data_IF_765349094025
#
_entry.id   IF_765349094025
#
_cell.length_a   1.000
_cell.length_b   1.000
_cell.length_c   1.000
_cell.angle_alpha   90.00
_cell.angle_beta   90.00
_cell.angle_gamma   90.00
#
_symmetry.space_group_name_H-M   'P 1'
#
loop_
_entity.id
_entity.type
_entity.pdbx_description
1 polymer ?
#
# COMPACT_ATOMS: atom_id res chain seq x y z
N UNK A 1 -21.93 24.10 -41.34
CA UNK A 1 -22.26 23.04 -39.78
C UNK A 1 -21.90 22.48 -39.99
N UNK A 2 -20.93 21.94 -39.28
CA UNK A 2 -20.28 20.57 -39.28
C UNK A 2 -19.45 20.83 -38.22
N UNK A 3 -20.39 19.96 -37.26
CA UNK A 3 -19.71 19.78 -35.66
C UNK A 3 -18.74 19.23 -35.79
N UNK A 4 -17.34 19.52 -34.80
CA UNK A 4 -16.54 18.85 -34.05
C UNK A 4 -17.36 18.09 -33.02
N UNK A 5 -17.79 16.92 -33.11
CA UNK A 5 -17.65 15.93 -31.99
C UNK A 5 -16.44 15.58 -31.35
N UNK A 6 -16.80 16.54 -29.93
CA UNK A 6 -15.36 16.05 -28.72
C UNK A 6 -15.97 14.51 -28.26
N UNK A 7 -15.59 13.82 -28.67
CA UNK A 7 -15.63 12.94 -27.77
C UNK A 7 -14.42 12.46 -27.03
N UNK A 8 -14.03 13.36 -26.12
CA UNK A 8 -13.59 13.20 -24.74
C UNK A 8 -14.11 12.24 -24.04
N UNK A 9 -13.95 10.71 -24.11
CA UNK A 9 -14.62 9.78 -23.28
C UNK A 9 -14.13 10.61 -21.88
N UNK A 10 -14.88 10.67 -20.44
CA UNK A 10 -14.90 10.42 -19.87
C UNK A 10 -14.61 9.19 -19.03
N UNK A 11 -13.51 8.56 -19.20
CA UNK A 11 -12.60 7.29 -18.80
C UNK A 11 -12.15 7.76 -17.79
N UNK A 12 -12.86 7.20 -16.63
CA UNK A 12 -11.58 7.12 -15.35
C UNK A 12 -10.51 7.23 -15.62
N UNK A 13 -9.48 7.58 -14.53
CA UNK A 13 -8.28 7.94 -15.36
C UNK A 13 -7.51 6.35 -15.10
N UNK A 14 -6.67 6.00 -15.82
CA UNK A 14 -6.35 4.97 -15.86
C UNK A 14 -5.66 4.31 -14.51
N UNK A 15 -5.87 2.77 -14.14
CA UNK A 15 -5.83 2.58 -13.06
C UNK A 15 -3.93 2.60 -12.30
N UNK A 16 -3.50 1.83 -13.08
CA UNK A 16 -1.65 1.84 -13.18
C UNK A 16 -1.42 3.31 -13.12
N UNK A 17 -1.88 4.52 -13.30
CA UNK A 17 -1.57 5.75 -13.50
C UNK A 17 -2.01 6.36 -12.25
N UNK A 18 -3.07 5.70 -11.89
CA UNK A 18 -3.75 6.34 -10.38
C UNK A 18 -2.61 5.78 -8.99
N UNK A 19 -2.78 4.23 -9.39
CA UNK A 19 -2.08 3.64 -8.15
C UNK A 19 -0.31 4.39 -8.02
N UNK A 20 0.33 4.37 -9.12
CA UNK A 20 1.52 4.92 -9.49
C UNK A 20 1.83 6.26 -9.02
N UNK A 21 0.62 6.91 -8.79
CA UNK A 21 0.47 8.58 -8.53
C UNK A 21 0.76 8.12 -7.15
N UNK A 22 -0.40 7.60 -6.56
CA UNK A 22 -0.71 7.83 -4.91
C UNK A 22 0.45 6.69 -4.18
N UNK A 23 1.08 5.87 -4.63
CA UNK A 23 2.34 4.56 -4.16
C UNK A 23 2.86 5.27 -3.61
N UNK A 24 3.58 5.25 -2.11
CA UNK A 24 4.66 5.74 -1.83
C UNK A 24 5.49 4.75 -0.86
N UNK A 25 6.16 3.38 -0.94
CA UNK A 25 6.17 2.87 0.22
C UNK A 25 6.66 3.84 1.95
N UNK A 26 5.89 2.92 2.69
CA UNK A 26 6.33 4.05 3.90
C UNK A 26 7.66 3.73 4.46
N UNK A 27 8.42 4.62 5.01
CA UNK A 27 9.74 4.69 5.39
C UNK A 27 9.68 3.45 6.55
N UNK A 28 10.71 3.08 7.22
CA UNK A 28 10.95 1.92 8.27
C UNK A 28 10.68 2.44 9.70
N UNK A 29 9.41 2.87 10.29
CA UNK A 29 9.26 3.17 11.48
C UNK A 29 9.44 2.29 12.37
N UNK A 30 9.58 0.76 12.21
CA UNK A 30 9.14 -0.28 12.83
C UNK A 30 10.66 -0.80 13.56
N UNK A 31 11.95 -0.73 12.93
CA UNK A 31 13.31 -0.99 13.54
C UNK A 31 13.70 -0.21 12.71
N UNK A 32 14.27 1.02 12.49
CA UNK A 32 15.24 1.62 11.89
C UNK A 32 16.68 1.04 12.07
N UNK A 33 17.53 0.84 10.99
CA UNK A 33 18.96 0.19 10.85
C UNK A 33 19.75 1.50 11.28
N UNK A 34 20.43 1.06 12.54
CA UNK A 34 21.58 0.84 12.87
C UNK A 34 22.91 0.96 12.12
N UNK A 35 23.20 2.16 11.06
CA UNK A 35 24.74 1.79 10.10
C UNK A 35 25.51 1.09 10.51
N UNK A 36 25.78 0.65 11.64
CA UNK A 36 27.50 0.48 12.21
C UNK A 36 27.28 -1.23 12.35
N UNK A 37 26.13 -2.12 12.41
CA UNK A 37 25.77 -3.00 12.97
C UNK A 37 25.85 -4.06 11.85
N UNK A 38 26.15 -4.95 11.78
CA UNK A 38 26.16 -6.00 10.41
C UNK A 38 24.59 -6.80 11.02
N UNK A 39 24.00 -6.91 9.84
CA UNK A 39 22.17 -8.05 10.24
C UNK A 39 22.72 -9.11 10.80
N UNK A 40 22.25 -9.44 12.11
CA UNK A 40 23.15 -11.06 12.38
C UNK A 40 21.07 -12.02 12.40
N UNK A 41 20.18 -11.30 12.76
CA UNK A 41 18.84 -11.47 12.52
C UNK A 41 18.03 -11.95 11.13
N UNK A 42 17.40 -12.55 11.53
CA UNK A 42 16.46 -12.68 9.46
C UNK A 42 15.34 -11.40 10.18
N UNK A 43 15.15 -10.99 10.83
CA UNK A 43 14.48 -9.45 10.99
C UNK A 43 15.64 -8.30 10.61
N UNK A 44 16.54 -8.18 11.26
CA UNK A 44 17.31 -7.55 10.70
C UNK A 44 17.94 -7.44 9.72
N UNK A 45 17.80 -8.66 8.51
CA UNK A 45 18.08 -8.56 7.36
C UNK A 45 17.21 -8.14 6.58
N UNK A 46 15.82 -8.23 7.04
CA UNK A 46 14.68 -7.75 6.29
C UNK A 46 14.32 -6.44 6.10
N UNK A 47 14.47 -5.42 7.78
CA UNK A 47 14.26 -4.53 7.39
C UNK A 47 15.83 -3.56 6.79
N UNK A 48 17.06 -4.01 7.15
CA UNK A 48 18.16 -3.45 6.49
C UNK A 48 17.84 -3.25 4.90
N UNK A 49 17.41 -4.69 4.33
CA UNK A 49 17.01 -4.02 2.81
C UNK A 49 15.81 -3.46 2.50
N UNK A 50 15.06 -3.50 3.37
CA UNK A 50 13.84 -2.26 3.34
C UNK A 50 13.97 -1.40 3.28
N UNK A 51 15.26 -0.59 4.22
CA UNK A 51 15.77 0.68 4.31
C UNK A 51 16.71 1.22 3.18
N UNK A 52 17.23 -0.16 2.45
CA UNK A 52 18.14 0.36 1.33
C UNK A 52 17.11 0.19 0.02
N UNK A 53 15.68 -0.07 0.29
CA UNK A 53 14.23 -0.06 -0.80
C UNK A 53 14.36 -1.11 -1.70
N UNK A 54 15.69 -2.10 -1.04
CA UNK A 54 15.38 -3.54 -2.08
C UNK A 54 14.43 -4.30 -1.00
N UNK A 55 13.01 -4.19 -2.04
CA UNK A 55 11.99 -4.56 -1.66
C UNK A 55 11.55 -5.69 -1.98
N UNK A 56 11.83 -6.32 -3.11
CA UNK A 56 12.08 -7.91 -2.96
C UNK A 56 13.16 -8.47 -2.33
N UNK A 57 14.17 -8.07 -2.15
CA UNK A 57 14.77 -8.82 -0.95
C UNK A 57 14.63 -8.98 0.73
N UNK A 58 13.70 -8.06 1.00
CA UNK A 58 13.51 -7.32 2.33
C UNK A 58 11.67 -8.58 2.49
N UNK A 59 10.98 -8.47 0.90
CA UNK A 59 10.28 -9.47 1.09
C UNK A 59 10.42 -11.07 1.62
N UNK A 60 11.32 -10.93 1.24
CA UNK A 60 12.09 -12.79 1.12
C UNK A 60 12.62 -12.65 2.68
N UNK A 61 12.96 -12.24 2.97
CA UNK A 61 13.75 -11.86 4.68
C UNK A 61 12.22 -12.31 4.94
N UNK A 62 11.34 -11.22 4.93
CA UNK A 62 9.89 -11.01 6.25
C UNK A 62 9.40 -12.64 5.88
N UNK A 63 9.52 -12.77 5.33
CA UNK A 63 8.52 -14.47 4.75
C UNK A 63 8.81 -15.19 5.45
N UNK A 64 10.64 -15.17 5.89
CA UNK A 64 11.04 -16.44 6.46
C UNK A 64 11.08 -16.21 7.92
N UNK A 65 10.24 -15.34 9.06
CA UNK A 65 9.70 -14.85 9.92
C UNK A 65 8.61 -16.18 10.44
N UNK A 66 9.59 -16.95 11.49
CA UNK A 66 8.66 -17.52 12.13
C UNK A 66 7.31 -16.37 13.46
N UNK A 67 6.33 -16.77 13.33
CA UNK A 67 5.17 -16.00 13.68
C UNK A 67 5.30 -14.12 14.10
N UNK A 68 5.40 -13.68 12.14
CA UNK A 68 5.56 -12.40 12.51
C UNK A 68 4.24 -11.74 13.13
N UNK A 69 4.53 -10.88 13.61
CA UNK A 69 3.99 -9.49 14.28
C UNK A 69 2.98 -8.99 13.23
N UNK A 70 1.45 -7.48 13.64
CA UNK A 70 1.29 -7.09 12.52
C UNK A 70 1.89 -6.49 11.37
N UNK A 71 3.13 -5.48 12.69
CA UNK A 71 3.65 -4.98 11.89
C UNK A 71 5.03 -5.54 10.75
N UNK A 72 5.31 -6.60 11.15
CA UNK A 72 6.09 -7.10 10.06
C UNK A 72 5.45 -7.84 9.15
N UNK A 73 3.98 -8.19 9.27
CA UNK A 73 3.22 -8.68 8.30
C UNK A 73 2.47 -7.27 7.56
N UNK A 74 2.81 -6.12 7.78
CA UNK A 74 2.62 -5.28 7.18
C UNK A 74 3.63 -4.52 6.03
N UNK A 75 4.81 -4.56 6.56
CA UNK A 75 6.06 -3.97 5.97
C UNK A 75 6.05 -5.50 5.02
N UNK A 76 5.74 -6.35 5.15
CA UNK A 76 5.64 -7.45 3.91
C UNK A 76 4.74 -7.05 3.21
N UNK A 77 3.58 -6.83 3.12
CA UNK A 77 2.74 -6.36 2.51
C UNK A 77 3.15 -5.05 1.20
N UNK A 78 3.40 -4.49 1.94
CA UNK A 78 4.47 -2.80 1.31
C UNK A 78 5.46 -3.21 0.29
N UNK A 79 6.59 -4.35 1.12
CA UNK A 79 7.71 -4.27 0.20
C UNK A 79 7.06 -5.56 -1.09
N UNK A 80 5.98 -6.48 -0.49
CA UNK A 80 5.28 -6.99 -1.54
C UNK A 80 4.99 -5.65 -2.87
N UNK A 81 4.18 -4.97 -2.45
CA UNK A 81 3.11 -3.89 -3.41
C UNK A 81 4.23 -3.24 -4.20
N UNK A 82 5.57 -2.58 -3.73
CA UNK A 82 6.91 -2.43 -3.90
C UNK A 82 7.54 -3.04 -4.88
N UNK A 83 7.30 -4.27 -5.36
CA UNK A 83 8.29 -5.28 -5.98
C UNK A 83 7.10 -5.87 -7.13
N UNK A 84 6.03 -5.16 -7.22
CA UNK A 84 5.21 -5.44 -8.06
C UNK A 84 4.39 -6.84 -7.83
N UNK A 85 4.00 -7.81 -6.92
CA UNK A 85 3.39 -8.60 -6.20
C UNK A 85 2.20 -8.38 -5.86
N UNK A 86 1.20 -7.11 -6.55
CA UNK A 86 0.06 -6.93 -4.94
C UNK A 86 -0.57 -8.28 -4.99
N UNK A 87 -0.97 -9.29 -5.71
CA UNK A 87 -1.82 -10.50 -5.83
C UNK A 87 -1.21 -11.52 -4.30
N UNK A 88 -0.06 -11.11 -4.11
CA UNK A 88 0.38 -11.64 -3.04
C UNK A 88 -0.04 -10.74 -1.56
N UNK A 89 0.55 -9.45 -2.19
CA UNK A 89 0.09 -8.39 -0.71
C UNK A 89 -1.13 -8.39 -0.21
N UNK A 90 -2.63 -8.03 -1.50
CA UNK A 90 -3.83 -7.73 -0.96
C UNK A 90 -4.11 -8.38 0.19
N UNK A 91 -4.24 -10.19 0.08
CA UNK A 91 -4.54 -10.80 0.95
C UNK A 91 -3.90 -10.83 2.29
N UNK A 92 -2.45 -10.52 2.60
CA UNK A 92 -2.15 -10.04 3.78
C UNK A 92 -2.88 -8.79 4.26
N UNK A 93 -3.06 -7.39 3.41
CA UNK A 93 -3.53 -6.37 4.35
C UNK A 93 -4.82 -6.97 4.39
N UNK A 94 -6.06 -7.43 3.91
CA UNK A 94 -7.45 -7.71 4.11
C UNK A 94 -7.79 -8.65 5.17
N UNK A 95 -6.52 -9.39 5.35
CA UNK A 95 -6.60 -10.13 6.79
C UNK A 95 -5.91 -9.20 8.19
N UNK A 96 -5.20 -8.03 7.84
CA UNK A 96 -4.44 -7.30 8.85
C UNK A 96 -5.45 -6.04 9.26
N UNK A 97 -6.30 -5.97 8.05
CA UNK A 97 -7.62 -4.60 8.22
C UNK A 97 -8.59 -5.20 9.43
N UNK A 98 -8.88 -6.76 9.40
CA UNK A 98 -9.69 -7.53 10.98
C UNK A 98 -9.50 -7.20 11.84
N UNK A 99 -7.57 -6.78 12.32
CA UNK A 99 -7.36 -6.79 13.21
C UNK A 99 -7.60 -6.13 14.13
N UNK A 100 -7.53 -5.54 15.28
CA UNK A 100 -7.02 -4.58 16.00
C UNK A 100 -5.81 -3.64 16.35
N UNK A 101 -5.13 -3.63 15.42
CA UNK A 101 -3.77 -3.02 15.34
C UNK A 101 -3.12 -1.93 14.77
N UNK A 102 -2.14 -1.21 15.50
CA UNK A 102 -1.62 0.16 15.45
C UNK A 102 -1.48 0.48 13.89
N UNK A 103 -1.18 -0.47 13.11
CA UNK A 103 -1.05 -0.09 11.59
C UNK A 103 -2.19 0.06 11.03
N UNK A 104 -3.44 -0.14 11.09
CA UNK A 104 -4.39 -0.62 10.78
C UNK A 104 -4.95 0.16 9.85
N UNK A 105 -4.84 2.34 10.44
CA UNK A 105 -4.81 2.97 9.47
C UNK A 105 -4.40 2.91 7.75
N UNK A 106 -2.86 2.36 8.39
CA UNK A 106 -2.03 2.47 7.17
C UNK A 106 -2.54 1.19 6.01
N UNK A 107 -2.50 0.16 6.96
CA UNK A 107 -3.31 -1.43 6.14
C UNK A 107 -4.75 -0.65 5.22
N UNK A 108 -5.26 0.15 5.86
CA UNK A 108 -6.16 0.61 5.17
C UNK A 108 -6.43 1.29 3.92
N UNK A 109 -5.67 1.98 4.08
CA UNK A 109 -4.84 3.19 2.97
C UNK A 109 -3.99 2.28 1.62
N UNK A 110 -3.44 1.17 2.05
CA UNK A 110 -2.19 0.17 1.21
C UNK A 110 -3.28 -0.52 0.63
N UNK A 111 -4.26 -0.84 1.58
CA UNK A 111 -5.36 -2.11 1.13
C UNK A 111 -6.26 -1.40 -0.18
N UNK A 112 -6.44 0.01 0.09
CA UNK A 112 -7.17 0.60 -0.84
C UNK A 112 -6.80 1.05 -2.36
N UNK A 113 -4.83 1.37 -2.49
CA UNK A 113 -3.92 1.46 -3.50
C UNK A 113 -4.24 -0.21 -4.11
N UNK A 114 -4.19 -0.81 -3.48
CA UNK A 114 -4.12 -2.82 -4.22
C UNK A 114 -5.90 -2.65 -5.04
N UNK A 115 -6.90 -2.77 -4.31
CA UNK A 115 -7.93 -2.34 -5.34
C UNK A 115 -7.55 -1.44 -6.13
N UNK A 116 -7.40 -0.59 -6.32
CA UNK A 116 -7.10 0.47 -7.66
C UNK A 116 -6.31 -0.60 -8.14
N UNK A 117 -4.98 -0.54 -7.70
CA UNK A 117 -4.21 -1.25 -9.18
C UNK A 117 -5.01 -2.57 -9.67
N UNK A 118 -5.77 -3.76 -9.01
CA UNK A 118 -6.59 -4.43 -9.42
C UNK A 118 -7.92 -4.63 -10.31
N UNK A 119 -8.14 -2.87 -10.38
CA UNK A 119 -8.78 -3.03 -11.13
C UNK A 119 -10.74 -3.12 -10.03
N UNK A 120 -10.05 -3.09 -9.10
CA UNK A 120 -11.65 -3.59 -8.40
C UNK A 120 -12.49 -2.09 -7.37
N UNK A 121 -12.74 -1.31 -8.39
CA UNK A 121 -13.12 -0.29 -8.44
C UNK A 121 -14.42 0.68 -7.47
N UNK A 122 -14.71 -0.49 -7.12
CA UNK A 122 -16.20 -0.45 -5.82
C UNK A 122 -15.42 -0.45 -5.11
N UNK A 123 -14.96 -1.63 -4.54
CA UNK A 123 -14.38 -1.80 -3.30
C UNK A 123 -13.12 -0.84 -2.85
N UNK A 124 -12.25 -0.45 -3.95
CA UNK A 124 -11.50 1.20 -3.81
C UNK A 124 -12.18 2.24 -3.24
N UNK A 125 -12.97 2.34 -4.25
CA UNK A 125 -14.26 3.75 -3.84
C UNK A 125 -14.73 3.33 -2.28
N UNK A 126 -15.08 2.39 -2.31
CA UNK A 126 -15.76 1.95 -0.60
C UNK A 126 -15.11 2.96 0.52
N UNK A 127 -13.51 2.04 0.52
CA UNK A 127 -12.99 1.78 1.42
C UNK A 127 -11.78 3.55 1.43
N UNK A 128 -11.78 4.24 0.49
CA UNK A 128 -11.68 5.51 0.13
C UNK A 128 -12.56 6.22 0.56
N UNK A 129 -13.44 6.04 0.42
CA UNK A 129 -14.60 7.23 1.03
C UNK A 129 -14.44 7.39 2.59
N UNK A 130 -14.84 5.70 2.88
CA UNK A 130 -14.50 5.34 4.49
C UNK A 130 -13.29 6.06 4.79
N UNK A 131 -11.96 6.03 4.48
CA UNK A 131 -10.59 6.83 4.75
C UNK A 131 -10.87 8.28 4.78
N UNK A 132 -11.30 8.85 3.64
CA UNK A 132 -11.60 9.99 3.41
C UNK A 132 -12.94 10.86 4.87
N UNK A 133 -13.65 10.20 5.17
CA UNK A 133 -14.40 10.80 6.29
C UNK A 133 -14.18 10.40 7.53
N UNK A 134 -13.24 9.68 7.90
CA UNK A 134 -12.58 9.00 9.06
C UNK A 134 -11.36 10.48 10.09
N UNK A 135 -11.88 11.42 10.59
CA UNK A 135 -11.40 12.16 11.03
C UNK A 135 -10.18 12.29 11.86
N UNK A 136 -9.27 12.35 11.49
CA UNK A 136 -7.84 11.65 11.86
C UNK A 136 -6.80 10.99 11.64
N UNK A 137 -7.71 10.45 10.49
CA UNK A 137 -7.18 8.82 9.45
C UNK A 137 -5.57 10.01 9.11
N UNK A 138 -4.59 9.12 8.87
CA UNK A 138 -3.22 9.66 8.58
C UNK A 138 -3.28 9.78 6.91
N UNK A 139 -4.36 9.72 5.89
CA UNK A 139 -4.24 9.08 4.72
C UNK A 139 -5.69 10.08 4.11
N UNK A 140 -6.47 10.95 5.46
CA UNK A 140 -7.65 11.06 4.84
C UNK A 140 -8.04 12.00 3.84
N UNK A 141 -6.93 13.23 3.26
CA UNK A 141 -6.94 13.95 2.44
C UNK A 141 -6.11 13.82 1.38
N UNK A 142 -5.27 12.53 1.27
CA UNK A 142 -4.67 11.86 0.05
C UNK A 142 -6.19 10.70 -0.31
N UNK A 143 -6.71 10.34 0.33
CA UNK A 143 -8.00 9.55 -0.06
C UNK A 143 -9.41 9.84 -0.89
N UNK A 144 -9.55 11.32 -0.16
CA UNK A 144 -10.34 12.54 -0.68
C UNK A 144 -9.88 12.57 -2.09
N UNK A 145 -8.96 13.04 -2.54
CA UNK A 145 -8.14 13.68 -3.97
C UNK A 145 -8.32 11.93 -4.56
N UNK A 146 -8.12 11.23 -4.09
CA UNK A 146 -7.94 9.84 -4.76
C UNK A 146 -9.40 9.18 -5.30
N UNK A 147 -10.21 9.53 -4.00
CA UNK A 147 -11.69 9.13 -4.64
C UNK A 147 -12.30 10.14 -5.44
N UNK A 148 -12.36 11.25 -5.62
CA UNK A 148 -12.45 12.36 -7.10
C UNK A 148 -11.95 11.51 -8.63
N UNK A 149 -11.26 10.93 -8.20
CA UNK A 149 -10.56 10.14 -9.82
C UNK A 149 -11.10 8.42 -9.95
N UNK A 150 -11.50 7.85 -8.78
CA UNK A 150 -11.90 6.08 -9.26
C UNK A 150 -13.19 6.35 -9.18
N UNK A 151 -14.36 7.64 -8.94
CA UNK A 151 -15.34 7.64 -9.97
C UNK A 151 -16.34 7.24 -11.13
#
# INVERSE_FOLDING_TARGET
MLGFFWMGCDAGDDPEVLYANNFVPIENLYKPTERRQVPETIEEKAFVEYDRKNYPEAARWLQKLESPDAGQRFYLAVALMASQQESAAKPLLEQLIQEDQPYKPLTEWYLALCFVRENQMGEAEALLDFIAQSPGHPYQGEAGKLLERVK
#
